data_IF_261499999438
#
_entry.id   IF_261499999438
#
_cell.length_a   1.000
_cell.length_b   1.000
_cell.length_c   1.000
_cell.angle_alpha   90.00
_cell.angle_beta   90.00
_cell.angle_gamma   90.00
#
_symmetry.space_group_name_H-M   'P 1'
#
loop_
_entity.id
_entity.type
_entity.pdbx_description
1 polymer ?
#
# COMPACT_ATOMS: atom_id res chain seq x y z
N UNK A 1 -11.04 28.56 8.28
CA UNK A 1 -9.69 27.48 8.39
C UNK A 1 -9.21 27.83 7.45
N UNK A 2 -8.18 28.47 7.03
CA UNK A 2 -7.16 28.31 5.30
C UNK A 2 -6.34 26.94 5.20
N UNK A 3 -6.98 26.41 4.39
CA UNK A 3 -5.85 25.43 3.67
C UNK A 3 -4.56 26.07 3.47
N UNK A 4 -3.38 25.47 3.69
CA UNK A 4 -2.19 25.63 3.34
C UNK A 4 -1.91 24.98 1.91
N UNK A 5 -2.18 25.94 0.81
CA UNK A 5 -2.15 24.81 -0.39
C UNK A 5 -0.35 24.45 -0.42
N UNK A 6 0.46 25.22 0.17
CA UNK A 6 1.79 24.97 0.04
C UNK A 6 2.59 23.48 0.06
N UNK A 7 1.56 22.61 0.89
CA UNK A 7 2.38 21.32 0.76
C UNK A 7 2.38 20.38 0.05
N UNK A 8 1.60 20.89 -1.41
CA UNK A 8 1.74 20.23 -2.53
C UNK A 8 0.91 19.44 -2.44
N UNK A 9 0.10 18.61 -3.84
CA UNK A 9 -0.97 18.78 -4.51
C UNK A 9 -0.94 16.77 -3.63
N UNK A 10 -1.93 16.09 -3.09
CA UNK A 10 -2.07 14.70 -2.40
C UNK A 10 -2.63 14.13 -4.05
N UNK A 11 -1.93 13.21 -4.40
CA UNK A 11 -2.70 12.52 -5.52
C UNK A 11 -3.38 11.30 -4.92
N UNK A 12 -4.29 10.84 -5.67
CA UNK A 12 -5.54 9.28 -5.25
C UNK A 12 -4.86 8.33 -5.62
N UNK A 13 -3.85 7.50 -5.82
CA UNK A 13 -3.61 6.56 -6.89
C UNK A 13 -4.33 5.02 -6.81
N UNK A 14 -4.94 4.64 -7.71
CA UNK A 14 -5.72 3.22 -7.49
C UNK A 14 -4.48 2.27 -7.89
N UNK A 15 -4.47 1.62 -6.72
CA UNK A 15 -3.37 0.45 -6.28
C UNK A 15 -3.78 -0.83 -5.95
N UNK A 16 -3.24 -2.08 -6.42
CA UNK A 16 -3.52 -3.80 -5.97
C UNK A 16 -2.79 -4.11 -4.58
N UNK A 17 -4.02 -4.30 -4.34
CA UNK A 17 -2.75 -5.81 -2.56
C UNK A 17 -3.52 -6.52 -2.87
N UNK A 18 -3.20 -8.01 -3.07
CA UNK A 18 -2.66 -9.12 -3.63
C UNK A 18 -3.26 -9.88 -2.10
N UNK A 19 -3.85 -10.54 -1.94
CA UNK A 19 -4.42 -11.41 -0.51
C UNK A 19 -5.37 -12.75 -0.78
N UNK A 20 -5.20 -12.91 0.80
CA UNK A 20 -6.49 -14.38 0.59
C UNK A 20 -7.99 -14.05 0.50
N UNK A 21 -8.77 -14.56 -0.12
CA UNK A 21 -10.18 -14.09 -0.26
C UNK A 21 -11.18 -13.87 1.33
N UNK A 22 -10.47 -14.48 2.18
CA UNK A 22 -10.42 -14.59 3.85
C UNK A 22 -9.94 -13.15 4.31
N UNK A 23 -8.93 -13.22 4.16
CA UNK A 23 -8.21 -11.74 4.46
C UNK A 23 -9.05 -10.56 3.90
N UNK A 24 -9.34 -10.91 2.08
CA UNK A 24 -9.84 -9.79 1.73
C UNK A 24 -11.25 -8.90 2.52
N UNK A 25 -12.05 -10.37 2.24
CA UNK A 25 -12.90 -9.88 3.54
C UNK A 25 -12.81 -9.25 4.52
N UNK A 26 -11.83 -9.58 5.59
CA UNK A 26 -11.67 -9.34 6.43
C UNK A 26 -10.68 -8.07 6.40
N UNK A 27 -9.95 -7.29 5.13
CA UNK A 27 -9.98 -5.84 4.91
C UNK A 27 -10.96 -5.13 4.75
N UNK A 28 -12.41 -5.66 3.97
CA UNK A 28 -12.84 -4.74 3.99
C UNK A 28 -13.75 -4.18 5.10
N UNK A 29 -13.65 -4.82 6.02
CA UNK A 29 -14.03 -4.74 7.63
C UNK A 29 -13.75 -3.81 7.85
N UNK A 30 -11.84 -4.13 8.66
CA UNK A 30 -11.19 -3.38 9.35
C UNK A 30 -10.19 -2.83 8.70
N UNK A 31 -10.13 -2.35 7.72
CA UNK A 31 -9.11 -2.17 6.82
C UNK A 31 -7.31 -2.88 6.37
N UNK A 32 -6.72 -2.28 6.55
CA UNK A 32 -5.37 -3.36 5.74
C UNK A 32 -4.53 -2.80 7.21
N UNK A 33 -4.07 -4.33 7.54
CA UNK A 33 -3.16 -4.20 8.75
C UNK A 33 -2.22 -5.22 8.49
N UNK A 34 -0.78 -4.00 8.57
CA UNK A 34 -0.09 -4.61 8.38
C UNK A 34 0.89 -5.85 9.07
N UNK A 35 0.80 -5.60 10.15
CA UNK A 35 1.29 -6.35 10.96
C UNK A 35 0.92 -7.65 11.30
N UNK A 36 -0.30 -7.91 10.65
CA UNK A 36 -0.73 -9.05 10.78
C UNK A 36 -0.02 -10.87 9.19
N UNK A 37 0.64 -9.70 8.45
CA UNK A 37 0.89 -10.18 7.41
C UNK A 37 2.71 -10.94 7.76
N UNK A 38 3.72 -9.89 8.60
CA UNK A 38 4.87 -10.02 8.85
C UNK A 38 5.45 -9.54 7.53
N UNK A 39 5.03 -8.89 6.37
CA UNK A 39 5.56 -8.45 5.07
C UNK A 39 6.46 -6.82 5.53
N UNK A 40 7.63 -6.90 5.31
CA UNK A 40 8.83 -6.01 5.85
C UNK A 40 9.70 -5.71 5.13
N UNK A 41 9.68 -6.30 4.13
CA UNK A 41 11.02 -5.97 3.20
C UNK A 41 11.36 -4.93 2.64
N UNK A 42 10.18 -3.91 2.75
CA UNK A 42 10.09 -3.05 2.16
C UNK A 42 9.45 -1.92 3.14
N UNK A 43 9.65 -2.27 4.04
CA UNK A 43 9.09 -1.34 5.58
C UNK A 43 7.72 -1.86 5.84
N UNK A 44 7.78 -1.77 7.27
CA UNK A 44 7.37 -2.13 8.00
C UNK A 44 5.41 -1.14 7.87
N UNK A 45 4.64 -1.67 6.79
CA UNK A 45 3.71 -1.05 6.50
C UNK A 45 2.31 -1.83 5.48
N UNK A 46 1.43 -0.97 5.28
CA UNK A 46 0.88 -1.69 3.97
C UNK A 46 1.32 -1.47 2.74
N UNK A 47 1.10 -2.55 2.07
CA UNK A 47 2.15 -2.83 0.75
C UNK A 47 0.65 -2.49 -0.46
N UNK A 48 0.89 -2.27 -1.37
CA UNK A 48 0.42 -1.74 -2.75
C UNK A 48 1.17 -1.79 -3.74
N UNK A 49 0.22 -1.94 -5.21
CA UNK A 49 1.17 -2.32 -6.45
C UNK A 49 0.42 -1.66 -7.24
N UNK A 50 0.93 -0.83 -8.27
CA UNK A 50 0.54 -0.26 -9.71
C UNK A 50 0.10 -1.81 -10.40
N UNK A 51 0.80 -2.76 -10.13
CA UNK A 51 0.56 -3.94 -11.59
C UNK A 51 0.06 -4.50 -10.80
N UNK A 52 -0.99 -5.24 -11.33
CA UNK A 52 -1.71 -6.59 -10.57
C UNK A 52 -1.08 -7.94 -10.30
N UNK A 53 -0.45 -8.17 -11.67
CA UNK A 53 0.64 -9.74 -12.11
C UNK A 53 1.54 -9.24 -11.18
N UNK A 54 2.42 -8.39 -10.63
CA UNK A 54 3.56 -8.29 -9.75
C UNK A 54 3.28 -8.40 -8.10
N UNK A 55 1.73 -7.66 -7.94
CA UNK A 55 0.92 -8.09 -6.51
C UNK A 55 0.41 -9.64 -6.31
N UNK A 56 0.05 -10.41 -7.77
CA UNK A 56 -0.23 -11.42 -7.65
C UNK A 56 0.45 -12.72 -7.26
N UNK A 57 2.15 -12.48 -7.77
CA UNK A 57 3.61 -13.28 -7.79
C UNK A 57 3.50 -13.59 -6.43
N UNK A 58 3.11 -12.81 -5.20
CA UNK A 58 3.42 -12.69 -4.23
C UNK A 58 1.64 -12.81 -3.59
N UNK A 59 0.81 -13.23 -3.66
CA UNK A 59 -0.44 -14.22 -3.47
C UNK A 59 -0.91 -15.26 -3.40
N UNK A 60 -0.67 -16.08 -2.56
CA UNK A 60 -1.10 -17.57 -2.24
C UNK A 60 -1.79 -18.13 -3.83
N UNK A 61 -1.90 -19.32 -3.96
CA UNK A 61 -2.25 -20.30 -4.55
C UNK A 61 -3.83 -19.52 -5.17
N UNK A 62 -4.60 -19.00 -4.53
CA UNK A 62 -5.82 -19.07 -4.46
C UNK A 62 -6.40 -17.92 -3.43
N UNK A 63 -5.99 -16.28 -4.58
CA UNK A 63 -6.11 -15.03 -4.42
C UNK A 63 -6.93 -14.36 -4.54
N UNK A 64 -7.34 -13.57 -4.00
CA UNK A 64 -8.16 -12.19 -4.07
C UNK A 64 -7.11 -11.06 -4.31
N UNK A 65 -7.36 -10.04 -4.92
CA UNK A 65 -7.21 -8.83 -5.08
C UNK A 65 -8.15 -7.90 -4.16
N UNK A 66 -7.66 -6.79 -3.94
CA UNK A 66 -8.57 -5.61 -3.20
C UNK A 66 -7.73 -4.42 -4.27
N UNK A 67 -8.10 -3.90 -4.76
CA UNK A 67 -8.18 -2.61 -5.01
C UNK A 67 -8.35 -1.38 -4.32
N UNK A 68 -7.57 -0.65 -4.16
CA UNK A 68 -7.82 0.36 -3.21
C UNK A 68 -7.18 1.65 -3.59
N UNK A 69 -8.19 3.23 -3.39
CA UNK A 69 -7.59 4.34 -3.63
C UNK A 69 -6.37 4.81 -1.96
N UNK A 70 -4.99 4.43 -2.89
CA UNK A 70 -4.01 5.29 -2.21
C UNK A 70 -3.63 7.14 -2.23
N UNK A 71 -3.55 7.60 -1.17
CA UNK A 71 -2.89 8.97 -0.66
C UNK A 71 -1.75 9.10 -0.71
N UNK A 72 -1.34 9.60 -1.76
CA UNK A 72 0.15 9.61 -1.95
C UNK A 72 1.18 11.38 -2.15
N UNK A 73 1.38 11.80 -1.20
CA UNK A 73 2.07 13.47 -1.36
C UNK A 73 3.46 13.26 -1.68
N UNK A 74 4.29 12.52 -0.89
CA UNK A 74 5.91 12.66 -1.64
C UNK A 74 6.33 10.81 -1.36
N UNK A 75 7.09 10.97 -1.62
CA UNK A 75 7.39 9.56 -2.52
C UNK A 75 9.35 9.57 -2.02
N UNK A 76 9.80 8.67 -1.07
CA UNK A 76 10.79 7.99 -1.06
C UNK A 76 10.98 7.29 -1.61
N UNK A 77 12.17 6.92 -2.77
CA UNK A 77 12.18 5.75 -3.38
C UNK A 77 13.55 4.79 -2.22
N UNK A 78 12.92 3.74 -2.21
CA UNK A 78 13.77 2.89 -0.98
C UNK A 78 14.21 1.23 -2.21
N UNK A 79 15.23 0.56 -1.54
CA UNK A 79 15.84 -0.61 -1.62
C UNK A 79 14.67 -1.61 -0.45
N UNK A 80 15.78 -2.31 -0.15
CA UNK A 80 15.07 -3.40 0.81
C UNK A 80 15.58 -3.23 2.17
N UNK A 81 14.61 -3.05 2.78
CA UNK A 81 14.20 -2.57 4.61
C UNK A 81 13.49 -3.34 5.28
N UNK A 82 14.09 -3.82 6.09
CA UNK A 82 13.37 -4.60 7.18
C UNK A 82 12.57 -3.99 8.04
N UNK A 83 13.41 -2.63 8.46
CA UNK A 83 13.24 -2.23 9.73
C UNK A 83 12.77 -0.85 9.46
N UNK A 84 12.38 -0.34 8.03
CA UNK A 84 11.89 0.97 8.29
C UNK A 84 10.81 1.09 8.03
N UNK A 85 10.38 1.86 9.55
CA UNK A 85 9.10 2.26 10.36
C UNK A 85 7.94 3.15 9.12
N UNK A 86 8.83 4.22 8.66
CA UNK A 86 8.77 5.66 8.38
C UNK A 86 9.54 6.26 7.19
N UNK A 87 9.38 6.69 6.05
CA UNK A 87 10.31 7.09 5.06
C UNK A 87 11.30 7.94 5.99
N UNK A 88 12.67 8.04 5.29
CA UNK A 88 13.49 8.82 6.34
C UNK A 88 13.85 10.65 6.23
N UNK A 89 13.18 10.64 4.67
CA UNK A 89 13.90 11.66 4.04
C UNK A 89 11.58 12.50 4.92
N UNK A 90 12.56 13.62 5.34
CA UNK A 90 11.57 14.97 6.02
C UNK A 90 10.33 14.87 4.69
N UNK A 91 9.18 15.01 5.25
CA UNK A 91 7.71 14.74 4.47
C UNK A 91 7.40 14.37 3.47
N UNK A 92 7.84 13.24 3.54
CA UNK A 92 7.76 11.64 2.45
C UNK A 92 6.59 11.27 3.32
N UNK A 93 5.82 10.39 2.79
CA UNK A 93 4.70 10.29 3.32
C UNK A 93 4.30 8.31 2.71
N UNK A 94 5.01 7.98 1.82
CA UNK A 94 5.07 7.05 1.01
C UNK A 94 6.36 6.56 0.69
N UNK A 95 6.44 5.29 0.41
CA UNK A 95 8.20 4.83 0.28
C UNK A 95 7.42 3.87 -1.17
N UNK A 96 8.22 4.16 -2.22
CA UNK A 96 8.13 3.06 -3.99
C UNK A 96 9.42 2.91 -3.38
N UNK A 97 9.31 1.10 -3.72
CA UNK A 97 10.49 0.61 -4.26
C UNK A 97 11.32 0.97 -5.69
N UNK A 98 12.12 0.69 -6.14
CA UNK A 98 13.29 1.31 -6.57
C UNK A 98 12.75 1.06 -8.49
N UNK A 99 12.06 -0.21 -8.33
CA UNK A 99 11.49 -0.74 -9.26
C UNK A 99 9.93 -0.52 -9.97
N UNK A 100 9.67 0.39 -8.93
CA UNK A 100 7.88 1.05 -9.18
C UNK A 100 6.99 0.24 -8.70
N UNK A 101 6.85 -1.23 -8.23
CA UNK A 101 6.51 -2.16 -7.94
C UNK A 101 5.54 -1.99 -6.56
N UNK A 102 6.43 -1.66 -5.63
CA UNK A 102 5.89 -2.04 -4.41
C UNK A 102 5.63 0.08 -3.68
N UNK A 103 4.80 -0.11 -3.54
CA UNK A 103 4.16 1.15 -2.66
C UNK A 103 3.68 1.55 -0.97
N UNK A 104 4.52 1.97 -0.06
CA UNK A 104 4.16 1.33 1.06
C UNK A 104 3.51 2.45 1.73
N UNK A 105 2.40 2.35 2.87
CA UNK A 105 1.97 2.99 3.52
C UNK A 105 2.34 3.28 4.88
N UNK A 106 2.21 3.78 5.47
CA UNK A 106 2.43 3.47 7.16
C UNK A 106 1.87 3.93 8.30
N UNK A 107 -0.01 4.66 7.39
CA UNK A 107 -0.99 5.58 8.11
C UNK A 107 -2.13 4.46 7.35
N UNK A 108 -3.10 4.07 8.43
CA UNK A 108 -4.23 3.28 7.90
C UNK A 108 -5.24 4.08 7.85
N UNK A 109 -5.00 5.71 7.91
CA UNK A 109 -6.18 6.57 6.85
C UNK A 109 -5.52 7.16 5.92
N UNK A 110 -4.81 6.56 4.91
CA UNK A 110 -3.85 7.12 3.44
C UNK A 110 -4.59 6.27 2.55
N UNK A 111 -5.12 5.29 2.86
CA UNK A 111 -6.03 4.31 1.58
C UNK A 111 -7.29 4.21 2.43
N UNK A 112 -8.31 3.32 1.10
CA UNK A 112 -9.49 3.03 1.34
C UNK A 112 -9.50 1.83 0.15
N UNK A 113 -9.86 0.36 1.07
CA UNK A 113 -9.99 -0.59 0.58
C UNK A 113 -11.10 -0.70 -0.81
N UNK A 114 -11.71 -0.17 -1.72
CA UNK A 114 -12.95 -0.06 -2.78
C UNK A 114 -13.40 -0.91 -3.07
N UNK A 115 -12.58 -1.99 -3.95
CA UNK A 115 -13.27 -3.29 -4.58
C UNK A 115 -12.46 -4.71 -4.08
N UNK A 116 -13.43 -5.89 -3.95
CA UNK A 116 -12.31 -6.98 -3.86
C UNK A 116 -13.00 -7.55 -4.76
N UNK A 117 -11.57 -8.14 -5.91
CA UNK A 117 -11.79 -8.52 -7.12
C UNK A 117 -11.36 -10.32 -7.06
N UNK A 118 -12.43 -11.61 -7.55
CA UNK A 118 -11.72 -12.92 -7.47
C UNK A 118 -11.91 -13.19 -9.21
N UNK A 119 -10.70 -13.88 -9.23
CA UNK A 119 -10.19 -14.48 -10.62
C UNK A 119 -9.62 -16.12 -10.49
N UNK A 120 -9.71 -16.60 -11.19
CA UNK A 120 -9.85 -18.25 -11.43
C UNK A 120 -8.14 -18.11 -12.65
#
# INVERSE_FOLDING_TARGET
MKLDNSLGEVREETLFHATSVSNAIRIAHKNIDWRLTGRTRFGKGAWFSPNAAYANRYAGRRGAFIIARVLVRKIEETGIDYDLEIPSTNDCDTTLRNDGNVYVKYDDNTFYPEYIVHYS
#
